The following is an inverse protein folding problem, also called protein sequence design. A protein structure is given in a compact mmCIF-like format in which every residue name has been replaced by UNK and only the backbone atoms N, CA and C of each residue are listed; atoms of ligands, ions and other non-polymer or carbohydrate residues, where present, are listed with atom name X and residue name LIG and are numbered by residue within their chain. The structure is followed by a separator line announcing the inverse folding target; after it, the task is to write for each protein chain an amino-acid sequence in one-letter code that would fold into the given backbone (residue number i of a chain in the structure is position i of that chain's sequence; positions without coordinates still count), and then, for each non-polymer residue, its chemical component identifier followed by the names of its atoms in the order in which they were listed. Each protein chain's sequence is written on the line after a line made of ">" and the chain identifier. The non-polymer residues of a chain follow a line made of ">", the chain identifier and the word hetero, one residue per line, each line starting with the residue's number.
data_IF_043907950205
#
_entry.id   IF_043907950205
#
_cell.length_a   1.000
_cell.length_b   1.000
_cell.length_c   1.000
_cell.angle_alpha   90.00
_cell.angle_beta   90.00
_cell.angle_gamma   90.00
#
_symmetry.space_group_name_H-M   'P 1'
#
loop_
_entity.id
_entity.type
_entity.pdbx_description
1 polymer ?
#
# COMPACT_ATOMS: atom_id res chain seq x y z
N UNK A 1 0.07 16.57 -6.19
CA UNK A 1 -0.53 15.36 -6.93
C UNK A 1 -1.60 14.79 -6.02
N UNK A 2 -2.25 14.27 -5.91
CA UNK A 2 -3.37 13.42 -5.45
C UNK A 2 -3.13 12.15 -5.46
N UNK A 3 -2.97 11.45 -4.67
CA UNK A 3 -2.88 9.71 -4.43
C UNK A 3 -1.40 9.61 -4.32
N UNK A 4 -0.47 9.89 -4.45
CA UNK A 4 0.72 10.45 -3.06
C UNK A 4 0.88 9.80 -1.82
N UNK A 5 0.91 8.59 -1.37
CA UNK A 5 1.14 8.25 0.08
C UNK A 5 2.13 9.54 0.60
N UNK A 6 1.16 9.17 2.05
CA UNK A 6 2.03 10.38 2.83
C UNK A 6 3.41 9.22 3.72
N UNK A 7 4.24 9.17 3.73
CA UNK A 7 5.51 8.32 3.91
C UNK A 7 6.15 9.09 5.42
N UNK A 8 5.98 8.34 6.80
CA UNK A 8 6.53 9.03 8.20
C UNK A 8 7.42 8.00 8.30
N UNK A 9 8.80 8.49 8.52
CA UNK A 9 9.74 6.92 9.14
C UNK A 9 9.64 7.02 10.35
N UNK A 10 9.44 6.15 11.38
CA UNK A 10 9.30 6.61 12.40
C UNK A 10 10.51 6.17 13.41
N UNK A 11 11.44 5.35 12.66
CA UNK A 11 13.23 5.25 13.49
C UNK A 11 13.53 4.43 12.27
N UNK A 12 14.84 3.66 12.36
CA UNK A 12 15.71 3.17 10.97
C UNK A 12 15.17 1.97 10.94
N UNK A 13 13.88 1.53 11.35
CA UNK A 13 13.07 0.29 10.61
C UNK A 13 11.84 0.20 10.76
N UNK A 14 11.51 1.40 11.04
CA UNK A 14 9.79 1.51 11.37
C UNK A 14 9.34 2.29 10.46
N UNK A 15 8.87 2.22 9.28
CA UNK A 15 7.46 3.49 8.25
C UNK A 15 6.37 3.31 8.32
N UNK A 16 5.72 4.80 8.65
CA UNK A 16 4.22 4.63 8.65
C UNK A 16 3.93 5.20 7.26
N UNK A 17 3.19 4.75 6.91
CA UNK A 17 2.60 4.89 5.36
C UNK A 17 0.90 5.23 5.41
N UNK A 18 0.53 6.30 5.41
CA UNK A 18 -0.70 6.95 5.15
C UNK A 18 -1.74 7.19 3.83
N UNK A 19 -2.49 6.95 3.55
CA UNK A 19 -3.48 6.76 2.23
C UNK A 19 -3.23 8.25 1.19
N UNK A 20 -2.80 7.96 0.29
CA UNK A 20 -2.81 9.01 -0.46
C UNK A 20 -4.44 9.82 -0.64
N UNK A 21 -5.20 9.17 -1.23
CA UNK A 21 -6.45 9.93 -1.29
C UNK A 21 -7.61 8.72 -0.51
N UNK A 22 -8.26 9.03 -0.22
CA UNK A 22 -9.53 8.17 0.26
C UNK A 22 -11.14 8.50 -0.57
N UNK A 23 -11.47 7.50 -1.66
CA UNK A 23 -12.76 7.94 -2.24
C UNK A 23 -13.76 6.06 -2.33
N UNK A 24 -15.08 6.52 -1.52
CA UNK A 24 -15.97 5.34 -1.66
C UNK A 24 -15.49 4.21 -1.15
N UNK A 25 -14.90 4.59 0.50
CA UNK A 25 -14.15 3.34 1.10
C UNK A 25 -13.16 2.45 0.16
N UNK A 26 -11.97 3.45 -0.57
CA UNK A 26 -11.19 2.61 -0.68
C UNK A 26 -10.30 3.83 -1.07
N UNK A 27 -8.72 3.70 -0.05
CA UNK A 27 -8.13 4.38 0.24
C UNK A 27 -6.89 3.92 -0.83
N UNK A 28 -6.15 4.55 -1.79
CA UNK A 28 -5.54 3.99 -2.42
C UNK A 28 -4.04 5.18 -2.64
N UNK A 29 -3.08 4.28 -2.62
CA UNK A 29 -1.38 4.48 -2.75
C UNK A 29 -0.95 4.28 -4.49
N UNK A 30 -0.23 5.24 -4.88
CA UNK A 30 0.57 5.12 -6.03
C UNK A 30 2.06 5.44 -5.41
N UNK A 31 2.81 4.20 -6.33
CA UNK A 31 4.61 4.27 -5.33
C UNK A 31 5.05 3.78 -6.89
N UNK A 32 5.88 4.50 -6.97
CA UNK A 32 6.90 4.03 -8.04
C UNK A 32 7.62 2.97 -8.07
N UNK A 33 8.17 2.92 -6.60
CA UNK A 33 8.79 1.85 -6.16
C UNK A 33 8.18 1.08 -4.07
N UNK A 34 8.53 -0.05 -3.94
CA UNK A 34 7.51 -0.34 -2.75
C UNK A 34 8.37 -1.66 -2.29
N UNK A 35 9.40 -1.32 -1.51
CA UNK A 35 10.41 -2.05 -0.91
C UNK A 35 10.79 -2.54 0.50
N UNK A 36 10.19 -3.51 1.01
CA UNK A 36 10.17 -3.63 2.96
C UNK A 36 11.25 -4.35 3.28
N UNK A 37 12.60 -3.88 3.68
CA UNK A 37 13.93 -4.99 3.34
C UNK A 37 13.63 -5.65 4.71
N UNK A 38 14.94 -6.70 4.85
CA UNK A 38 14.83 -7.40 6.29
C UNK A 38 14.84 -6.81 7.42
N UNK A 39 13.82 -7.03 8.21
CA UNK A 39 13.95 -6.49 9.72
C UNK A 39 13.30 -5.07 9.67
N UNK A 40 12.80 -4.87 8.64
CA UNK A 40 11.94 -3.63 8.10
C UNK A 40 10.64 -3.65 8.48
N UNK A 41 9.63 -2.89 8.90
CA UNK A 41 8.37 -2.89 9.15
C UNK A 41 7.51 -1.62 8.48
N UNK A 42 6.94 -2.21 7.63
CA UNK A 42 5.92 -0.86 7.19
C UNK A 42 4.33 -0.98 7.78
N UNK A 43 4.17 0.24 7.85
CA UNK A 43 2.22 -0.04 8.79
C UNK A 43 1.65 1.09 7.68
N UNK A 44 0.43 0.21 6.81
CA UNK A 44 -0.05 0.75 6.69
C UNK A 44 -1.32 0.99 6.93
N UNK A 45 -1.62 2.50 6.50
CA UNK A 45 -3.00 2.99 6.98
C UNK A 45 -3.75 3.22 6.17
N UNK A 46 -5.57 2.77 6.86
CA UNK A 46 -6.69 3.13 5.38
C UNK A 46 -6.96 4.53 5.67
N UNK A 47 -6.21 5.50 6.06
CA UNK A 47 -6.84 6.50 5.75
C UNK A 47 -5.89 7.63 5.48
N UNK A 48 -6.16 9.31 5.43
CA UNK A 48 -5.23 10.05 4.92
C UNK A 48 -4.72 10.01 6.15
N UNK A 49 -3.04 11.20 6.33
CA UNK A 49 -2.82 11.51 7.82
C UNK A 49 -3.33 12.43 8.52
N UNK A 50 -4.03 13.21 7.89
CA UNK A 50 -4.66 14.22 8.92
C UNK A 50 -6.20 14.07 8.58
N UNK A 51 -6.51 13.41 7.84
CA UNK A 51 -8.16 12.47 7.36
C UNK A 51 -8.87 12.16 8.53
N UNK A 52 -9.98 11.89 8.48
CA UNK A 52 -10.63 11.65 9.68
C UNK A 52 -11.52 10.34 8.53
N UNK A 53 -11.40 9.74 7.71
CA UNK A 53 -12.19 8.86 6.94
C UNK A 53 -11.74 7.70 7.07
N UNK A 54 -12.06 6.52 7.59
CA UNK A 54 -11.19 4.95 7.37
C UNK A 54 -11.87 4.48 6.37
N UNK A 55 -11.20 4.06 5.43
CA UNK A 55 -11.73 3.06 4.12
C UNK A 55 -11.47 1.71 4.66
N UNK A 56 -12.32 0.84 4.17
CA UNK A 56 -12.50 -0.81 4.65
C UNK A 56 -11.64 -1.40 3.63
N UNK A 57 -10.76 -0.84 2.77
CA UNK A 57 -10.12 -1.37 1.67
C UNK A 57 -8.38 -0.11 1.07
N UNK A 58 -8.08 -0.95 1.25
CA UNK A 58 -6.39 -0.02 0.52
C UNK A 58 -5.60 -0.85 -0.58
N UNK A 59 -5.85 -0.17 -1.59
CA UNK A 59 -4.76 -0.71 -3.03
C UNK A 59 -3.86 0.55 -2.91
N UNK A 60 -2.95 -0.48 -3.48
CA UNK A 60 -1.43 -0.27 -3.60
C UNK A 60 -1.18 -0.52 -4.91
N UNK A 61 -0.57 0.39 -5.72
CA UNK A 61 -0.22 0.44 -7.32
C UNK A 61 0.86 0.73 -7.41
N UNK A 62 2.01 -0.11 -7.80
CA UNK A 62 3.28 0.04 -7.84
C UNK A 62 4.01 -0.05 -8.88
N UNK A 63 4.55 1.06 -9.66
CA UNK A 63 5.17 0.89 -11.14
C UNK A 63 5.98 0.01 -10.86
N UNK A 64 6.83 -0.37 -10.19
CA UNK A 64 8.17 -1.46 -10.59
C UNK A 64 7.71 -2.90 -9.61
N UNK A 65 8.42 -3.51 -9.26
CA UNK A 65 8.63 -5.04 -8.43
C UNK A 65 8.26 -4.62 -6.99
N UNK A 66 7.61 -5.33 -6.38
CA UNK A 66 7.06 -4.93 -5.18
C UNK A 66 8.19 -6.42 -4.44
N UNK A 67 8.51 -5.76 -3.53
CA UNK A 67 10.05 -6.64 -3.10
C UNK A 67 9.02 -6.74 -1.47
N UNK A 68 8.92 -7.74 -0.67
CA UNK A 68 8.53 -7.48 0.92
C UNK A 68 9.27 -8.66 1.51
N UNK A 69 10.27 -8.16 2.30
CA UNK A 69 11.39 -9.09 2.98
C UNK A 69 10.91 -8.69 4.47
N UNK A 70 10.73 -7.89 5.06
CA UNK A 70 10.20 -7.76 6.31
C UNK A 70 8.84 -7.80 6.37
N UNK A 71 8.38 -6.84 7.24
CA UNK A 71 6.68 -6.59 7.95
C UNK A 71 6.38 -5.74 7.54
N UNK A 72 4.85 -6.09 6.84
CA UNK A 72 3.86 -5.10 6.20
C UNK A 72 2.25 -5.31 7.31
N UNK A 73 1.98 -4.42 8.13
CA UNK A 73 1.13 -4.43 9.00
C UNK A 73 -0.02 -3.34 7.96
N UNK A 74 -1.23 -4.39 7.88
CA UNK A 74 -2.53 -3.16 7.37
C UNK A 74 -3.39 -2.91 8.84
N UNK A 75 -3.04 -1.98 8.74
CA UNK A 75 -3.72 -0.93 10.39
C UNK A 75 -5.05 -0.21 9.79
N UNK A 76 -6.06 -1.27 10.30
CA UNK A 76 -7.13 -0.45 10.25
C UNK A 76 -8.19 -0.17 11.52
N UNK A 77 -8.56 0.94 11.52
CA UNK A 77 -9.30 1.27 13.16
C UNK A 77 -8.11 0.95 13.79
N UNK A 78 -6.94 0.99 14.02
CA UNK A 78 -5.90 1.26 14.86
C UNK A 78 -5.42 -0.50 15.27
N UNK A 79 -6.12 -1.57 14.85
CA UNK A 79 -5.80 -3.09 14.64
C UNK A 79 -5.48 -3.39 13.34
N UNK A 80 -4.56 -4.70 13.32
CA UNK A 80 -4.13 -4.95 12.18
C UNK A 80 -5.86 -5.91 11.67
N UNK A 81 -5.90 -4.78 10.28
CA UNK A 81 -7.25 -5.42 9.84
C UNK A 81 -7.54 -4.97 8.29
N UNK A 82 -8.49 -4.96 7.47
CA UNK A 82 -8.93 -4.42 6.44
C UNK A 82 -8.74 -5.09 5.50
N UNK A 83 -8.94 -4.68 4.11
CA UNK A 83 -8.61 -5.56 2.82
C UNK A 83 -7.31 -4.94 2.00
N UNK A 84 -6.52 -5.43 2.21
CA UNK A 84 -4.88 -5.23 1.32
C UNK A 84 -5.07 -5.74 0.08
N UNK A 85 -4.60 -4.49 -0.34
CA UNK A 85 -4.57 -4.94 -2.07
C UNK A 85 -2.80 -4.47 -2.66
N UNK A 86 -2.46 -5.28 -3.29
CA UNK A 86 -1.43 -5.12 -4.01
C UNK A 86 -1.04 -4.96 -5.44
N UNK A 87 -0.89 -4.59 -5.97
CA UNK A 87 -0.78 -4.59 -7.52
C UNK A 87 0.79 -4.27 -8.46
N UNK A 88 1.09 -4.75 -8.92
CA UNK A 88 2.31 -4.38 -9.66
C UNK A 88 2.53 -5.43 -10.85
N UNK A 89 2.44 -4.37 -12.42
CA UNK A 89 2.36 -5.55 -13.25
C UNK A 89 3.66 -5.96 -13.34
N UNK A 90 4.96 -6.01 -12.95
CA UNK A 90 6.32 -6.45 -12.79
C UNK A 90 6.28 -7.54 -11.74
N UNK A 91 5.30 -7.72 -11.26
CA UNK A 91 5.26 -8.86 -10.19
C UNK A 91 5.99 -8.58 -8.69
N UNK A 92 5.21 -9.56 -7.50
CA UNK A 92 5.33 -9.45 -6.80
C UNK A 92 6.19 -10.40 -6.05
N UNK A 93 7.44 -10.22 -4.60
CA UNK A 93 8.07 -11.46 -4.64
C UNK A 93 8.30 -10.92 -2.81
N UNK A 94 7.34 -11.90 -2.08
CA UNK A 94 7.84 -12.01 -0.87
C UNK A 94 8.88 -12.79 -0.08
N UNK A 95 9.43 -12.42 -0.04
CA UNK A 95 10.76 -12.95 0.77
C UNK A 95 10.50 -14.50 1.76
N UNK A 96 11.68 -15.29 2.22
CA UNK A 96 12.10 -15.87 3.12
C UNK A 96 10.87 -15.23 4.49
N UNK A 97 12.01 -14.21 4.84
CA UNK A 97 11.27 -13.12 5.90
C UNK A 97 10.34 -12.08 5.98
N UNK A 98 9.80 -11.95 4.43
CA UNK A 98 8.38 -11.65 4.44
C UNK A 98 7.05 -12.07 5.41
N UNK A 99 6.22 -10.88 5.80
CA UNK A 99 5.35 -11.04 6.54
C UNK A 99 4.46 -10.00 6.15
N UNK A 100 3.11 -10.63 6.03
CA UNK A 100 2.04 -9.55 5.86
C UNK A 100 0.82 -9.73 6.79
N UNK A 101 0.81 -8.84 7.65
CA UNK A 101 -0.48 -9.14 8.65
C UNK A 101 -1.61 -7.99 8.09
N UNK A 102 -2.97 -8.93 7.67
CA UNK A 102 -3.93 -7.82 7.26
C UNK A 102 -5.37 -8.93 7.29
N UNK A 103 -6.25 -8.12 7.40
CA UNK A 103 -7.70 -8.79 7.32
C UNK A 103 -7.51 -9.75 6.55
N UNK A 104 -7.80 -9.63 5.30
CA UNK A 104 -7.17 -10.17 3.92
C UNK A 104 -6.29 -9.09 2.71
N UNK A 105 -5.40 -10.13 1.98
CA UNK A 105 -4.76 -9.81 1.65
C UNK A 105 -5.01 -10.36 0.18
N UNK A 106 -4.59 -9.18 -0.90
CA UNK A 106 -4.97 -9.68 -2.70
C UNK A 106 -3.83 -9.12 -3.36
N UNK A 107 -3.19 -9.91 -3.80
CA UNK A 107 -1.68 -9.17 -4.85
C UNK A 107 -1.92 -10.23 -6.37
N UNK A 108 -1.70 -9.08 -7.10
CA UNK A 108 -2.27 -9.29 -8.17
C UNK A 108 -1.09 -8.67 -9.09
N UNK A 109 -1.13 -8.76 -10.38
CA UNK A 109 -0.11 -8.96 -11.38
C UNK A 109 -0.88 -8.29 -12.67
N UNK A 110 -1.37 -7.43 -12.38
CA UNK A 110 -2.48 -6.67 -13.83
C UNK A 110 -1.27 -7.02 -15.15
N UNK A 111 -1.81 -6.54 -16.39
CA UNK A 111 -1.24 -6.35 -17.36
C UNK A 111 -0.81 -4.51 -17.11
N UNK A 112 0.90 -4.42 -18.03
CA UNK A 112 1.26 -2.91 -17.95
C UNK A 112 0.08 -2.01 -18.63
N UNK A 113 -0.80 -2.76 -19.53
CA UNK A 113 -1.70 -1.68 -20.00
C UNK A 113 -2.54 -1.30 -18.60
N UNK A 114 -3.02 -2.39 -18.04
CA UNK A 114 -3.63 -1.78 -17.55
C UNK A 114 -3.56 -1.23 -16.39
N UNK A 115 -2.16 -1.13 -16.05
CA UNK A 115 -1.01 -0.52 -14.43
C UNK A 115 -1.44 0.97 -14.91
N UNK A 116 -0.85 1.15 -16.35
CA UNK A 116 -0.77 2.95 -16.58
C UNK A 116 -2.34 3.94 -17.27
N UNK A 117 -3.67 2.59 -17.26
CA UNK A 117 -4.58 2.98 -17.44
C UNK A 117 -4.97 3.95 -16.36
N UNK A 118 -5.23 3.01 -15.19
CA UNK A 118 -5.29 2.69 -13.23
C UNK A 118 -4.74 4.10 -12.85
N UNK A 119 -3.01 3.88 -13.34
CA UNK A 119 -2.59 5.01 -12.75
C UNK A 119 -2.65 6.28 -12.77
N UNK A 120 -3.46 6.49 -14.34
CA UNK A 120 -3.24 8.04 -14.97
C UNK A 120 -4.78 8.45 -14.67
N UNK A 121 -5.63 7.73 -14.07
CA UNK A 121 -7.05 7.36 -13.54
C UNK A 121 -7.04 7.79 -12.56
N UNK A 122 -6.22 7.94 -11.54
CA UNK A 122 -6.62 8.58 -10.45
C UNK A 122 -5.98 9.52 -10.58
N UNK A 123 -5.61 10.66 -11.08
CA UNK A 123 -5.76 12.06 -11.18
C UNK A 123 -7.11 12.55 -11.51
N UNK A 124 -7.64 12.03 -12.27
CA UNK A 124 -9.69 12.66 -11.91
C UNK A 124 -9.95 12.21 -10.96
N UNK A 125 -9.77 11.65 -9.70
CA UNK A 125 -10.71 11.15 -8.45
C UNK A 125 -10.12 12.31 -7.60
#
# INVERSE_FOLDING_TARGET
>A
VKGGATVDKVNDHVTNVWAGTVVNDVALNVFKQFDVGANDIANMYFKEKDGNVEASNLVNMVGSRININGTVNAIHNKKIGGNLYFLSSDGIAVGAGGVVNAGTLTLMTPSDRFMKTAMARRHRL
#
